data_IF_942261693846
#
_entry.id   IF_942261693846
#
_cell.length_a   1.000
_cell.length_b   1.000
_cell.length_c   1.000
_cell.angle_alpha   90.00
_cell.angle_beta   90.00
_cell.angle_gamma   90.00
#
_symmetry.space_group_name_H-M   'P 1'
#
loop_
_entity.id
_entity.type
_entity.pdbx_description
1 polymer ?
#
# COMPACT_ATOMS: atom_id res chain seq x y z
N UNK A 1 -17.82 24.44 15.91
CA UNK A 1 -17.73 23.12 17.23
C UNK A 1 -19.04 22.12 16.88
N UNK A 2 -19.00 21.77 15.94
CA UNK A 2 -20.47 21.08 16.12
C UNK A 2 -19.96 19.24 15.13
N UNK A 3 -20.36 18.23 16.47
CA UNK A 3 -20.55 17.15 16.86
C UNK A 3 -19.32 16.51 16.69
N UNK A 4 -18.31 16.39 17.07
CA UNK A 4 -16.88 15.62 17.14
C UNK A 4 -17.49 14.70 17.54
N UNK A 5 -18.63 13.83 18.45
CA UNK A 5 -18.91 12.40 18.79
C UNK A 5 -19.17 11.22 17.71
N UNK A 6 -19.90 11.93 17.02
CA UNK A 6 -20.63 11.11 15.42
C UNK A 6 -19.67 11.16 14.47
N UNK A 7 -18.71 12.29 13.91
CA UNK A 7 -17.85 12.67 13.21
C UNK A 7 -16.73 11.60 13.03
N UNK A 8 -15.77 10.97 14.63
CA UNK A 8 -15.02 10.32 14.77
C UNK A 8 -14.81 8.76 14.17
N UNK A 9 -16.19 8.10 15.08
CA UNK A 9 -16.33 7.04 14.85
C UNK A 9 -16.39 7.04 12.95
N UNK A 10 -17.16 7.67 12.28
CA UNK A 10 -17.84 7.40 10.85
C UNK A 10 -16.30 7.81 10.17
N UNK A 11 -15.50 8.63 10.43
CA UNK A 11 -14.38 8.85 9.80
C UNK A 11 -13.83 7.55 9.88
N UNK A 12 -13.08 7.28 11.24
CA UNK A 12 -12.66 5.88 11.17
C UNK A 12 -13.30 4.62 10.31
N UNK A 13 -14.52 4.06 10.45
CA UNK A 13 -15.14 3.45 9.39
C UNK A 13 -14.71 3.53 7.63
N UNK A 14 -14.82 4.87 7.73
CA UNK A 14 -14.51 5.07 6.37
C UNK A 14 -13.54 4.80 6.11
N UNK A 15 -12.05 5.34 6.91
CA UNK A 15 -10.63 5.12 6.44
C UNK A 15 -10.25 3.77 6.91
N UNK A 16 -10.97 2.93 8.02
CA UNK A 16 -11.22 1.93 7.76
C UNK A 16 -10.97 0.62 6.68
N UNK A 17 -12.95 0.90 6.04
CA UNK A 17 -13.36 -0.01 4.86
C UNK A 17 -12.59 0.46 3.64
N UNK A 18 -12.11 1.75 3.65
CA UNK A 18 -11.57 2.03 2.14
C UNK A 18 -9.79 1.50 1.69
N UNK A 19 -9.27 2.45 3.72
CA UNK A 19 -8.19 1.68 3.30
C UNK A 19 -7.41 0.38 3.32
N UNK A 20 -8.45 -0.45 4.30
CA UNK A 20 -8.29 -1.80 4.26
C UNK A 20 -8.83 -2.32 2.44
N UNK A 21 -9.32 -1.83 2.02
CA UNK A 21 -9.87 -2.53 0.56
C UNK A 21 -9.03 -2.00 -0.44
N UNK A 22 -8.45 -0.75 -0.75
CA UNK A 22 -7.38 0.05 -0.75
C UNK A 22 -5.90 -0.69 -0.68
N UNK A 23 -6.01 -1.17 0.33
CA UNK A 23 -4.58 -1.95 0.62
C UNK A 23 -4.55 -3.57 -0.02
N UNK A 24 -5.75 -4.18 -0.50
CA UNK A 24 -5.85 -5.27 -0.76
C UNK A 24 -5.37 -5.06 -2.48
N UNK A 25 -5.95 -3.89 -2.79
CA UNK A 25 -5.85 -3.41 -4.53
C UNK A 25 -4.69 -3.39 -5.42
N UNK A 26 -4.24 -2.52 -4.10
CA UNK A 26 -2.37 -2.27 -4.32
C UNK A 26 -1.61 -3.30 -3.75
N UNK A 27 -2.11 -4.63 -2.93
CA UNK A 27 -1.51 -5.48 -2.81
C UNK A 27 -1.41 -6.40 -4.36
N UNK A 28 -2.51 -6.84 -4.33
CA UNK A 28 -2.82 -7.56 -5.98
C UNK A 28 -2.04 -6.64 -6.93
N UNK A 29 -1.82 -6.04 -7.26
CA UNK A 29 -0.77 -4.84 -8.33
C UNK A 29 -0.02 -5.07 -7.90
N UNK A 30 0.68 -5.39 -6.42
CA UNK A 30 2.01 -5.56 -6.15
C UNK A 30 2.78 -6.90 -6.35
N UNK A 31 1.74 -7.84 -6.13
CA UNK A 31 1.68 -9.36 -6.21
C UNK A 31 2.11 -9.99 -7.65
N UNK A 32 1.28 -8.88 -8.88
CA UNK A 32 1.30 -9.16 -10.05
C UNK A 32 3.17 -8.79 -10.43
N UNK A 33 3.01 -7.48 -10.43
CA UNK A 33 4.27 -6.74 -10.69
C UNK A 33 5.21 -7.79 -9.65
N UNK A 34 5.27 -8.24 -8.71
CA UNK A 34 6.81 -9.09 -8.49
C UNK A 34 6.22 -10.53 -8.87
N UNK A 35 5.56 -10.52 -9.69
CA UNK A 35 5.31 -12.31 -10.25
C UNK A 35 5.47 -13.00 -8.86
N UNK A 36 4.61 -12.72 -8.24
CA UNK A 36 4.74 -13.95 -7.21
C UNK A 36 3.56 -14.98 -7.56
N UNK A 37 3.61 -16.30 -6.55
CA UNK A 37 2.90 -17.62 -6.78
C UNK A 37 1.32 -17.11 -6.99
N UNK A 38 0.34 -17.46 -7.93
CA UNK A 38 -0.79 -17.25 -7.91
C UNK A 38 -1.68 -18.28 -7.90
N UNK A 39 -0.93 -19.59 -8.08
CA UNK A 39 -1.19 -20.52 -6.61
C UNK A 39 -1.53 -20.73 -5.66
N UNK A 40 -0.61 -19.59 -4.46
CA UNK A 40 -0.75 -19.41 -3.37
C UNK A 40 -2.24 -18.61 -2.90
N UNK A 41 -2.51 -19.86 -1.95
CA UNK A 41 -3.96 -19.45 -1.15
C UNK A 41 -4.62 -17.97 -0.63
N UNK A 42 -3.20 -16.74 -0.23
CA UNK A 42 -3.28 -15.52 -0.01
C UNK A 42 -3.56 -14.62 -1.20
N UNK A 43 -2.54 -15.28 -2.55
CA UNK A 43 -2.90 -14.42 -3.64
C UNK A 43 -3.97 -14.79 -3.85
N UNK A 44 -4.66 -16.11 -4.47
CA UNK A 44 -6.20 -16.14 -4.97
C UNK A 44 -7.42 -15.33 -3.95
N UNK A 45 -6.98 -15.40 -2.57
CA UNK A 45 -7.65 -14.46 -1.58
C UNK A 45 -8.30 -12.89 -2.30
N UNK A 46 -6.19 -12.67 -2.33
CA UNK A 46 -6.12 -11.10 -2.73
C UNK A 46 -7.30 -11.01 -4.34
N UNK A 47 -6.71 -11.89 -5.07
CA UNK A 47 -7.15 -11.98 -6.50
C UNK A 47 -8.99 -11.96 -6.83
N UNK A 48 -9.38 -12.78 -5.78
CA UNK A 48 -10.99 -13.05 -5.55
C UNK A 48 -11.87 -11.97 -4.78
N UNK A 49 -11.49 -11.25 -4.06
CA UNK A 49 -11.87 -10.01 -3.87
C UNK A 49 -11.61 -8.98 -4.51
N UNK A 50 -10.92 -8.72 -5.17
CA UNK A 50 -10.54 -7.44 -6.28
C UNK A 50 -11.10 -7.36 -7.89
N UNK A 51 -11.30 -9.33 -7.93
CA UNK A 51 -11.83 -9.41 -9.31
C UNK A 51 -13.49 -8.75 -9.48
N UNK A 52 -14.37 -8.77 -8.88
CA UNK A 52 -15.82 -8.38 -9.54
C UNK A 52 -15.62 -6.89 -9.37
N UNK A 53 -14.89 -5.78 -8.62
CA UNK A 53 -14.71 -4.39 -9.16
C UNK A 53 -13.92 -4.01 -10.04
N UNK A 54 -12.85 -4.87 -10.71
CA UNK A 54 -11.47 -4.80 -11.21
C UNK A 54 -12.38 -5.29 -12.72
N UNK A 55 -12.86 -6.19 -13.07
CA UNK A 55 -13.80 -7.06 -13.88
C UNK A 55 -14.49 -5.72 -15.13
N UNK A 56 -15.58 -4.77 -14.35
CA UNK A 56 -15.84 -3.98 -15.12
C UNK A 56 -15.31 -2.91 -15.73
N UNK A 57 -14.03 -2.79 -14.59
CA UNK A 57 -13.01 -1.19 -14.98
C UNK A 57 -11.96 -1.37 -15.95
N UNK A 58 -11.63 -2.67 -16.11
CA UNK A 58 -10.80 -3.77 -17.04
C UNK A 58 -11.50 -3.52 -18.28
N UNK A 59 -12.84 -3.17 -18.63
CA UNK A 59 -13.58 -3.05 -20.13
C UNK A 59 -12.90 -1.24 -20.65
N UNK A 60 -12.56 -0.50 -19.80
CA UNK A 60 -12.36 0.63 -20.17
C UNK A 60 -10.96 0.87 -19.97
N UNK A 61 -9.86 0.65 -19.08
CA UNK A 61 -8.68 0.20 -18.97
C UNK A 61 -8.30 -0.83 -19.15
N UNK A 62 -7.38 -0.82 -20.65
CA UNK A 62 -6.76 -1.52 -21.13
C UNK A 62 -5.31 -2.52 -20.38
N UNK A 63 -5.30 -3.21 -20.06
CA UNK A 63 -3.81 -3.95 -19.20
C UNK A 63 -2.59 -3.74 -20.77
N UNK A 64 -1.32 -2.97 -20.04
CA UNK A 64 -0.38 -2.38 -20.81
C UNK A 64 1.04 -3.42 -20.18
N UNK A 65 1.57 -3.83 -20.97
CA UNK A 65 2.86 -4.82 -21.05
C UNK A 65 2.59 -6.26 -19.81
N UNK A 66 1.40 -6.27 -19.84
CA UNK A 66 1.57 -7.35 -18.12
C UNK A 66 1.33 -6.76 -17.23
N UNK A 67 1.26 -5.19 -16.68
CA UNK A 67 0.95 -4.29 -15.59
C UNK A 67 -0.47 -4.47 -15.58
N UNK A 68 -0.83 -4.25 -14.05
CA UNK A 68 -2.64 -4.22 -13.85
C UNK A 68 -2.97 -3.04 -13.80
N UNK A 69 -2.89 -1.60 -14.34
CA UNK A 69 -3.08 -0.46 -14.57
C UNK A 69 -4.30 -0.27 -14.05
N UNK A 70 -5.76 -0.90 -14.39
CA UNK A 70 -6.61 -1.14 -13.34
C UNK A 70 -6.77 -0.91 -12.26
N UNK A 71 -5.44 -2.03 -12.07
CA UNK A 71 -5.49 -1.97 -10.20
C UNK A 71 -5.05 -0.63 -9.68
N UNK A 72 -4.59 -0.09 -10.58
CA UNK A 72 -3.54 1.92 -10.12
C UNK A 72 -4.98 2.43 -9.93
N UNK A 73 -5.81 2.34 -11.07
CA UNK A 73 -6.99 3.65 -11.30
C UNK A 73 -7.74 3.05 -10.46
N UNK A 74 -8.28 1.95 -9.79
CA UNK A 74 -9.08 1.50 -8.97
C UNK A 74 -8.39 2.09 -7.56
N UNK A 75 -7.24 1.60 -7.22
CA UNK A 75 -6.78 2.81 -6.38
C UNK A 75 -6.93 3.66 -5.83
N UNK A 76 -6.62 4.99 -7.39
CA UNK A 76 -6.63 5.61 -7.16
C UNK A 76 -7.92 6.54 -6.86
N UNK A 77 -9.32 6.16 -7.68
CA UNK A 77 -10.31 6.45 -7.35
C UNK A 77 -10.72 6.11 -5.93
N UNK A 78 -10.42 4.60 -5.39
CA UNK A 78 -10.81 4.49 -4.36
C UNK A 78 -10.50 5.61 -3.29
N UNK A 79 -9.25 5.98 -3.22
CA UNK A 79 -8.36 6.39 -1.93
C UNK A 79 -8.99 8.05 -2.46
N UNK A 80 -9.68 8.69 -3.82
CA UNK A 80 -10.08 10.04 -4.04
C UNK A 80 -11.63 10.23 -3.24
N UNK A 81 -11.95 8.86 -3.27
CA UNK A 81 -13.62 8.89 -2.56
C UNK A 81 -13.04 8.83 -1.38
N UNK A 82 -12.24 8.51 -0.62
CA UNK A 82 -12.32 8.25 0.85
C UNK A 82 -11.71 9.59 1.36
N UNK A 83 -10.85 10.11 0.62
CA UNK A 83 -10.53 11.73 1.21
C UNK A 83 -12.03 12.76 1.28
N UNK A 84 -12.89 12.23 -0.26
CA UNK A 84 -13.60 13.45 -0.50
C UNK A 84 -14.69 13.37 0.54
N UNK A 85 -14.93 11.83 0.77
CA UNK A 85 -16.10 11.29 1.98
C UNK A 85 -15.72 12.19 3.41
N UNK A 86 -14.30 12.09 3.91
CA UNK A 86 -13.91 12.69 4.80
C UNK A 86 -14.08 14.16 4.87
N UNK A 87 -13.61 14.89 3.64
CA UNK A 87 -13.38 16.22 3.74
C UNK A 87 -15.09 16.99 3.42
N UNK A 88 -16.00 16.33 3.57
CA UNK A 88 -17.32 16.50 3.51
C UNK A 88 -17.84 16.44 4.80
N UNK A 89 -17.33 15.76 5.26
CA UNK A 89 -18.16 15.45 6.73
C UNK A 89 -17.74 16.20 7.88
N UNK A 90 -16.29 16.20 7.82
CA UNK A 90 -16.23 17.03 8.37
C UNK A 90 -15.46 18.83 8.07
N UNK A 91 -16.69 19.12 7.28
CA UNK A 91 -17.10 20.21 6.85
C UNK A 91 -16.29 21.50 6.14
N UNK A 92 -15.20 20.89 6.01
CA UNK A 92 -13.93 21.98 5.49
C UNK A 92 -14.11 21.81 4.07
N UNK A 93 -13.40 22.85 3.36
CA UNK A 93 -13.52 23.11 2.36
C UNK A 93 -13.93 22.43 1.22
N UNK A 94 -14.70 22.15 0.05
CA UNK A 94 -15.18 21.55 -0.84
C UNK A 94 -14.00 21.63 -1.53
N UNK A 95 -12.87 21.36 -1.80
CA UNK A 95 -11.73 21.56 -2.90
C UNK A 95 -11.72 19.58 -3.41
N UNK A 96 -12.71 19.14 -3.95
CA UNK A 96 -12.52 17.74 -5.01
C UNK A 96 -11.85 17.73 -5.26
N UNK A 97 -11.36 18.40 -6.11
CA UNK A 97 -9.65 18.36 -6.78
C UNK A 97 -8.65 18.62 -6.38
N UNK A 98 -8.30 18.98 -5.07
CA UNK A 98 -7.40 19.06 -4.03
C UNK A 98 -7.66 17.43 -3.39
N UNK A 99 -8.28 17.03 -3.00
CA UNK A 99 -8.63 15.09 -2.75
C UNK A 99 -7.76 14.43 -3.61
N UNK A 100 -8.85 14.61 -5.10
CA UNK A 100 -8.50 13.83 -6.18
C UNK A 100 -6.98 13.48 -6.49
N UNK A 101 -6.44 14.67 -6.55
CA UNK A 101 -4.68 15.16 -6.64
C UNK A 101 -3.84 14.59 -5.34
N UNK A 102 -4.29 14.99 -4.05
CA UNK A 102 -3.49 14.40 -2.65
C UNK A 102 -3.44 12.48 -2.52
N UNK A 103 -4.65 12.06 -3.34
CA UNK A 103 -4.73 10.71 -3.39
C UNK A 103 -3.39 9.85 -3.77
N UNK A 104 -2.78 10.25 -4.62
CA UNK A 104 -1.93 9.81 -5.56
C UNK A 104 -0.24 10.11 -4.42
N UNK A 105 -0.47 10.89 -3.82
CA UNK A 105 1.01 10.91 -2.70
C UNK A 105 0.44 9.87 -1.76
N UNK A 106 -0.47 10.00 -1.10
CA UNK A 106 -0.93 8.91 -0.12
C UNK A 106 -1.33 7.66 -0.49
N UNK A 107 -1.29 6.90 -1.84
CA UNK A 107 -1.07 5.88 -2.37
C UNK A 107 0.22 5.54 -2.57
N UNK A 108 1.07 6.44 -3.08
CA UNK A 108 2.60 6.30 -2.85
C UNK A 108 3.04 5.92 -1.21
N UNK A 109 2.89 6.69 -0.25
CA UNK A 109 3.08 5.73 0.71
C UNK A 109 2.41 4.64 1.77
N UNK A 110 1.40 4.61 0.49
CA UNK A 110 0.75 3.53 1.29
C UNK A 110 1.58 2.02 0.75
N UNK A 111 2.14 2.00 -0.90
CA UNK A 111 2.98 1.32 -1.33
C UNK A 111 4.23 1.45 -0.40
N UNK A 112 5.17 2.54 0.56
CA UNK A 112 5.96 2.56 1.19
C UNK A 112 5.58 1.91 2.35
N UNK A 113 4.45 1.80 2.70
CA UNK A 113 4.21 1.15 4.27
C UNK A 113 3.91 -0.22 3.90
N UNK A 114 3.24 -0.56 2.81
CA UNK A 114 3.19 -2.38 2.55
C UNK A 114 5.02 -2.61 2.26
N UNK A 115 5.51 -2.50 2.45
CA UNK A 115 6.98 -2.82 1.75
C UNK A 115 7.64 -2.99 3.69
N UNK A 116 7.56 -1.44 4.29
CA UNK A 116 7.97 -2.00 5.61
C UNK A 116 7.34 -2.56 6.15
N UNK A 117 6.01 -2.79 6.58
CA UNK A 117 5.63 -4.05 6.83
C UNK A 117 5.51 -5.11 6.14
N UNK A 118 5.99 -5.60 5.58
CA UNK A 118 6.57 -6.79 4.97
C UNK A 118 7.80 -6.80 5.35
N UNK A 119 8.96 -6.34 5.16
CA UNK A 119 10.00 -6.51 5.50
C UNK A 119 10.34 -6.78 7.41
N UNK A 120 9.40 -5.71 7.99
CA UNK A 120 9.40 -6.24 9.76
C UNK A 120 8.76 -7.36 10.14
N UNK A 121 7.48 -7.92 9.41
CA UNK A 121 7.23 -9.27 9.45
C UNK A 121 7.91 -10.25 8.95
N UNK A 122 9.15 -9.90 8.66
CA UNK A 122 9.94 -10.75 8.09
C UNK A 122 11.43 -10.72 9.26
N UNK A 123 11.46 -9.60 9.63
CA UNK A 123 12.37 -9.87 10.74
C UNK A 123 11.60 -10.72 12.16
N UNK A 124 10.23 -10.62 12.21
CA UNK A 124 9.58 -11.06 13.32
C UNK A 124 9.66 -12.65 13.06
N UNK A 125 9.36 -12.80 11.55
CA UNK A 125 9.45 -14.63 11.30
C UNK A 125 11.14 -15.24 11.18
N UNK A 126 11.92 -14.30 11.16
CA UNK A 126 13.44 -14.77 11.46
C UNK A 126 13.71 -15.20 12.72
N UNK A 127 13.24 -14.68 14.01
CA UNK A 127 13.22 -14.73 15.39
C UNK A 127 12.48 -16.39 15.39
N UNK A 128 10.94 -16.16 15.27
CA UNK A 128 10.15 -17.48 15.25
C UNK A 128 10.30 -18.63 14.61
N UNK A 129 11.16 -18.66 13.29
CA UNK A 129 11.42 -19.39 12.22
C UNK A 129 10.23 -20.37 11.99
N UNK A 130 9.33 -19.76 11.18
CA UNK A 130 8.25 -20.54 10.69
C UNK A 130 8.74 -21.78 9.92
N UNK A 131 8.13 -22.44 9.46
CA UNK A 131 8.27 -23.77 8.30
C UNK A 131 8.11 -23.04 7.08
N UNK A 132 9.12 -22.85 6.08
CA UNK A 132 8.84 -22.39 4.87
C UNK A 132 8.22 -22.42 3.71
N UNK A 133 7.76 -23.55 4.03
CA UNK A 133 6.52 -24.33 3.23
C UNK A 133 5.20 -23.31 3.38
N UNK A 134 4.95 -22.84 4.67
CA UNK A 134 3.76 -22.21 4.55
C UNK A 134 3.78 -21.00 3.24
N UNK A 135 2.37 -20.85 2.88
CA UNK A 135 1.76 -19.99 2.18
C UNK A 135 1.97 -18.64 2.37
N UNK A 136 2.15 -17.62 3.65
CA UNK A 136 2.59 -16.92 4.18
C UNK A 136 3.70 -16.21 3.69
N UNK A 137 4.83 -17.09 3.82
CA UNK A 137 6.16 -17.00 4.35
C UNK A 137 6.83 -17.00 2.51
N UNK A 138 6.16 -17.75 1.70
CA UNK A 138 6.38 -17.68 0.54
C UNK A 138 5.97 -16.56 -0.10
N UNK A 139 4.98 -15.73 0.33
CA UNK A 139 4.38 -14.31 -0.34
C UNK A 139 5.00 -13.49 0.28
N UNK A 140 5.97 -13.49 1.31
CA UNK A 140 6.56 -12.41 2.04
C UNK A 140 8.06 -12.68 1.46
N UNK A 141 8.77 -13.42 1.25
CA UNK A 141 9.93 -13.79 0.29
C UNK A 141 9.80 -13.04 -1.00
N UNK A 142 8.17 -13.77 -1.92
CA UNK A 142 8.33 -13.21 -3.07
C UNK A 142 8.59 -11.25 -3.12
N UNK A 143 7.57 -11.05 -2.03
CA UNK A 143 6.93 -9.34 -1.88
C UNK A 143 8.48 -9.19 -1.33
N UNK A 144 9.62 -8.90 -0.64
CA UNK A 144 10.32 -8.62 0.35
C UNK A 144 12.06 -9.07 -0.08
N UNK A 145 12.03 -9.95 -0.74
CA UNK A 145 13.09 -9.84 -2.09
C UNK A 145 13.98 -9.33 -3.03
N UNK A 146 13.16 -8.42 -3.42
CA UNK A 146 13.85 -7.69 -3.98
C UNK A 146 14.38 -6.58 -3.99
N UNK A 147 13.99 -5.76 -2.34
CA UNK A 147 14.36 -5.09 -2.00
C UNK A 147 15.91 -5.53 -0.93
N UNK A 148 15.66 -6.85 -0.44
CA UNK A 148 16.79 -7.28 0.31
C UNK A 148 18.11 -7.99 -0.43
N UNK A 149 17.87 -8.42 -1.34
CA UNK A 149 18.74 -8.82 -2.11
C UNK A 149 19.81 -7.87 -2.40
N UNK A 150 19.67 -6.55 -2.76
CA UNK A 150 20.22 -5.39 -3.27
C UNK A 150 21.27 -5.18 -1.97
N UNK A 151 20.43 -5.17 -0.83
CA UNK A 151 20.86 -4.39 0.63
C UNK A 151 21.70 -5.71 1.35
N UNK A 152 21.43 -6.93 1.00
CA UNK A 152 21.91 -8.49 1.30
C UNK A 152 23.50 -8.31 0.66
N UNK A 153 23.89 -7.60 -0.50
CA UNK A 153 25.23 -7.90 -1.55
C UNK A 153 26.01 -6.20 -0.63
N UNK A 154 25.32 -4.87 0.40
CA UNK A 154 25.90 -4.18 0.75
C UNK A 154 26.28 -4.15 1.66
N UNK A 155 25.79 -5.15 2.64
CA UNK A 155 25.80 -5.38 3.95
C UNK A 155 25.59 -7.14 4.33
N UNK A 156 26.38 -7.67 4.21
CA UNK A 156 26.04 -9.37 4.29
C UNK A 156 26.05 -9.55 5.66
N UNK A 157 25.45 -11.01 6.13
CA UNK A 157 25.16 -11.51 7.11
C UNK A 157 26.68 -11.57 8.06
N UNK A 158 26.47 -11.01 8.95
CA UNK A 158 27.60 -11.10 10.08
C UNK A 158 27.34 -11.72 11.08
N UNK A 159 28.11 -12.53 11.46
CA UNK A 159 27.86 -13.90 12.58
C UNK A 159 26.58 -14.46 12.66
N UNK A 160 26.11 -14.47 11.18
CA UNK A 160 24.86 -15.64 10.81
C UNK A 160 23.54 -14.86 11.03
N UNK A 161 23.50 -13.10 11.77
CA UNK A 161 22.92 -12.27 11.52
C UNK A 161 22.37 -11.37 10.80
N UNK A 162 20.96 -11.50 9.55
CA UNK A 162 20.85 -10.99 7.91
C UNK A 162 20.48 -9.67 8.74
N UNK A 163 21.54 -8.42 8.60
CA UNK A 163 21.19 -7.07 9.20
C UNK A 163 20.64 -6.36 8.10
N UNK A 164 20.14 -6.90 6.88
CA UNK A 164 20.04 -6.40 5.49
C UNK A 164 18.57 -5.99 5.47
N UNK A 165 17.58 -5.98 6.52
CA UNK A 165 16.02 -5.88 6.71
C UNK A 165 16.28 -4.20 7.13
N UNK A 166 17.07 -4.09 8.14
CA UNK A 166 17.97 -3.05 8.80
C UNK A 166 17.69 -2.14 7.78
N UNK A 167 18.81 -2.28 7.01
CA UNK A 167 19.07 -1.82 5.87
C UNK A 167 18.24 -0.64 5.21
N UNK A 168 17.49 -1.43 4.67
CA UNK A 168 16.01 -1.79 3.70
C UNK A 168 14.84 -0.98 4.44
N UNK A 169 14.70 -0.76 5.96
CA UNK A 169 13.37 -0.13 6.66
C UNK A 169 14.23 1.03 6.75
N UNK A 170 15.24 1.43 6.60
CA UNK A 170 15.92 2.82 7.01
C UNK A 170 15.54 3.84 5.55
N UNK A 171 16.16 2.54 4.42
CA UNK A 171 16.21 3.23 3.24
C UNK A 171 14.70 3.42 2.43
N UNK A 172 13.65 2.76 2.99
CA UNK A 172 12.12 2.98 2.88
C UNK A 172 11.72 4.26 3.32
N UNK A 173 12.38 4.22 5.09
CA UNK A 173 11.85 5.34 6.03
C UNK A 173 12.89 7.20 5.13
N UNK A 174 13.82 6.62 4.89
CA UNK A 174 14.01 7.65 4.04
C UNK A 174 13.66 8.27 2.92
N UNK A 175 13.21 7.20 1.71
CA UNK A 175 12.77 7.41 0.87
C UNK A 175 11.32 7.99 1.11
N UNK A 176 10.72 7.58 1.93
CA UNK A 176 9.49 7.97 2.80
C UNK A 176 9.60 10.15 2.92
N UNK A 177 10.88 9.73 3.67
CA UNK A 177 10.64 11.39 4.43
C UNK A 177 10.98 12.59 2.65
N UNK A 178 12.27 11.64 2.18
CA UNK A 178 12.30 12.40 0.68
C UNK A 178 11.12 12.62 -0.37
N UNK A 179 10.46 11.87 -0.76
CA UNK A 179 9.86 11.73 -1.49
C UNK A 179 8.30 12.05 -1.22
N UNK A 180 7.65 11.78 -0.62
CA UNK A 180 6.49 12.45 0.17
C UNK A 180 6.34 14.00 0.05
N UNK A 181 6.86 14.81 0.35
CA UNK A 181 6.49 15.97 0.88
C UNK A 181 6.95 16.69 -0.79
N UNK A 182 7.60 16.92 -1.55
CA UNK A 182 7.52 17.47 -2.72
C UNK A 182 6.14 17.13 -3.42
N UNK A 183 6.08 15.22 -3.30
CA UNK A 183 4.91 15.04 -4.42
C UNK A 183 3.43 15.30 -3.76
N UNK A 184 3.27 15.54 -2.20
CA UNK A 184 2.24 16.53 -1.45
C UNK A 184 2.29 17.89 -1.91
N UNK A 185 3.28 18.75 -1.58
CA UNK A 185 3.51 20.36 -2.83
C UNK A 185 2.86 20.48 -4.15
N UNK A 186 3.15 19.14 -4.75
CA UNK A 186 2.62 19.76 -6.06
C UNK A 186 1.06 19.46 -6.52
N UNK A 187 0.72 18.70 -5.00
CA UNK A 187 -0.86 17.76 -5.64
C UNK A 187 -2.04 19.17 -4.79
N UNK A 188 -1.38 20.27 -4.26
CA UNK A 188 -2.89 21.20 -3.51
C UNK A 188 -3.24 20.20 -2.15
N UNK A 189 -2.62 20.19 -1.39
CA UNK A 189 -2.98 19.71 0.03
C UNK A 189 -4.30 20.16 0.47
N UNK A 190 -4.81 19.22 0.88
CA UNK A 190 -6.67 19.32 1.38
C UNK A 190 -6.07 19.99 2.57
N UNK A 191 -6.46 20.81 3.14
CA UNK A 191 -6.75 21.75 4.45
C UNK A 191 -6.84 21.23 5.58
N UNK A 192 -7.50 20.26 5.58
CA UNK A 192 -8.20 19.21 6.39
C UNK A 192 -7.00 17.90 6.87
N UNK A 193 -5.86 17.45 5.71
CA UNK A 193 -4.93 16.60 6.21
C UNK A 193 -3.78 16.94 6.55
N UNK A 194 -3.95 17.02 8.11
CA UNK A 194 -2.80 17.21 8.99
C UNK A 194 -1.82 16.28 8.67
#
# INVERSE_FOLDING_TARGET
>A
MTDSYLTNPVVFLIQTLFGLYTTIVILRFLLQWMRADFYNPISQFVVKLTTPVLGPLRRVVPGIGGADIASLVLAWLLKSTELILIGLLVGANRNLLGAFFWSLPALVGLVINIFLFAVFIRVILSWVAPDPRHPGVHLLDSLTSPLLRPAQRLLPPIGGIDLSPMLVIIGLVLLRMLLLPPLQALTLSPQWVV
#
